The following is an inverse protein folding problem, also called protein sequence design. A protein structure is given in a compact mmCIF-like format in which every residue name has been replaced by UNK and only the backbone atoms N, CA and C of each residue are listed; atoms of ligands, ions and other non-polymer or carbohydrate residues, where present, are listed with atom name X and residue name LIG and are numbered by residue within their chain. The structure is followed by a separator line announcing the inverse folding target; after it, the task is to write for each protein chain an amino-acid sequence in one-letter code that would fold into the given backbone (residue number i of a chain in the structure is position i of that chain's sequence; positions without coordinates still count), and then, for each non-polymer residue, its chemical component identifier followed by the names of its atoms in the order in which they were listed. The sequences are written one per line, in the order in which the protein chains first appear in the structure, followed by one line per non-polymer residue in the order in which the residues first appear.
data_IF_753073078405
#
_entry.id   IF_753073078405
#
_cell.length_a   1.000
_cell.length_b   1.000
_cell.length_c   1.000
_cell.angle_alpha   90.00
_cell.angle_beta   90.00
_cell.angle_gamma   90.00
#
_symmetry.space_group_name_H-M   'P 1'
#
loop_
_entity.id
_entity.type
_entity.pdbx_description
1 polymer ?
#
# COMPACT_ATOMS: atom_id res chain seq x y z
N UNK A 1 -4.57 -39.60 46.23
CA UNK A 1 -4.57 -38.83 44.62
C UNK A 1 -3.26 -37.56 44.36
N UNK A 2 -2.23 -37.50 43.67
CA UNK A 2 -0.66 -37.31 43.93
C UNK A 2 -0.55 -35.94 43.87
N UNK A 3 -0.61 -34.86 44.57
CA UNK A 3 0.36 -33.21 44.31
C UNK A 3 1.39 -33.20 42.94
N UNK A 4 2.39 -34.51 43.12
CA UNK A 4 3.15 -34.64 42.05
C UNK A 4 2.75 -34.74 40.60
N UNK A 5 1.50 -35.12 40.55
CA UNK A 5 0.98 -34.99 38.82
C UNK A 5 0.39 -33.58 38.94
N UNK A 6 -0.37 -33.02 39.46
CA UNK A 6 -1.04 -31.64 39.49
C UNK A 6 0.30 -30.60 38.64
N UNK A 7 1.25 -30.41 39.55
CA UNK A 7 2.50 -29.68 39.22
C UNK A 7 3.00 -29.91 37.69
N UNK A 8 2.95 -31.17 37.59
CA UNK A 8 3.42 -31.76 35.99
C UNK A 8 2.74 -31.02 35.18
N UNK A 9 1.14 -31.23 35.07
CA UNK A 9 0.02 -30.56 34.11
C UNK A 9 0.17 -29.28 33.99
N UNK A 10 0.33 -28.57 35.62
CA UNK A 10 0.53 -27.21 35.59
C UNK A 10 1.52 -26.71 34.57
N UNK A 11 3.02 -27.15 34.58
CA UNK A 11 3.78 -26.67 34.21
C UNK A 11 4.09 -27.25 32.49
N UNK A 12 3.64 -27.93 32.55
CA UNK A 12 3.34 -28.15 30.50
C UNK A 12 2.81 -27.68 30.20
N UNK A 13 1.60 -27.50 30.62
CA UNK A 13 0.12 -26.47 29.86
C UNK A 13 0.64 -24.79 29.69
N UNK A 14 1.78 -24.29 30.93
CA UNK A 14 2.17 -23.31 30.89
C UNK A 14 3.20 -22.97 29.84
N UNK A 15 4.00 -24.05 29.64
CA UNK A 15 5.20 -24.26 28.86
C UNK A 15 4.50 -24.02 27.64
N UNK A 16 3.22 -24.84 27.38
CA UNK A 16 2.72 -25.23 25.82
C UNK A 16 2.10 -23.71 25.36
N UNK A 17 1.32 -22.87 26.43
CA UNK A 17 1.01 -21.72 26.09
C UNK A 17 1.98 -20.54 25.85
N UNK A 18 3.26 -20.49 26.88
CA UNK A 18 4.33 -19.61 26.00
C UNK A 18 4.82 -19.93 25.24
N UNK A 19 4.66 -21.64 24.51
CA UNK A 19 5.37 -21.92 23.12
C UNK A 19 4.41 -20.79 22.24
N UNK A 20 3.01 -20.77 22.19
CA UNK A 20 1.81 -20.56 21.29
C UNK A 20 2.02 -19.22 21.15
N UNK A 21 2.34 -18.08 22.35
CA UNK A 21 2.72 -16.83 21.89
C UNK A 21 4.03 -16.19 21.47
N UNK A 22 5.45 -17.46 21.35
CA UNK A 22 6.60 -17.48 20.91
C UNK A 22 6.67 -17.41 19.12
N UNK A 23 5.62 -17.70 18.57
CA UNK A 23 5.80 -18.00 17.33
C UNK A 23 4.79 -16.85 16.26
N UNK A 24 4.37 -16.02 16.50
CA UNK A 24 3.82 -15.23 16.10
C UNK A 24 4.62 -13.77 15.92
N UNK A 25 5.73 -13.73 16.25
CA UNK A 25 7.31 -12.76 16.26
C UNK A 25 8.01 -13.15 14.96
N UNK A 26 7.53 -14.51 14.57
CA UNK A 26 8.60 -14.68 13.35
C UNK A 26 7.75 -13.85 11.73
N UNK A 27 8.03 -12.82 11.19
CA UNK A 27 8.18 -12.36 10.15
C UNK A 27 7.41 -12.28 9.22
N UNK A 28 6.71 -11.55 9.62
CA UNK A 28 5.81 -10.63 8.44
C UNK A 28 6.05 -9.19 8.43
N UNK A 29 6.73 -9.17 7.16
CA UNK A 29 6.96 -7.53 6.98
C UNK A 29 6.05 -6.65 7.87
N UNK A 30 6.67 -5.89 8.88
CA UNK A 30 5.46 -4.84 9.22
C UNK A 30 4.75 -3.87 8.61
N UNK A 31 3.55 -3.91 8.40
CA UNK A 31 2.75 -2.85 7.36
C UNK A 31 2.95 -1.87 8.51
N UNK A 32 4.12 -0.51 7.61
CA UNK A 32 4.70 0.65 8.62
C UNK A 32 4.10 1.90 7.80
N UNK A 33 3.72 3.15 8.45
CA UNK A 33 3.54 4.27 7.39
C UNK A 33 5.03 4.46 6.41
N UNK A 34 6.05 4.23 6.97
CA UNK A 34 7.18 4.82 6.10
C UNK A 34 7.12 3.49 4.77
N UNK A 35 6.77 1.76 4.92
CA UNK A 35 7.05 1.39 3.79
C UNK A 35 5.60 1.35 3.03
N UNK A 36 4.51 1.78 3.59
CA UNK A 36 3.30 2.17 2.69
C UNK A 36 3.92 3.51 1.74
N UNK A 37 4.39 4.75 2.30
CA UNK A 37 4.73 5.80 1.56
C UNK A 37 5.88 5.53 0.39
N UNK A 38 6.98 4.42 1.31
CA UNK A 38 8.18 4.21 0.01
C UNK A 38 7.72 3.55 -1.28
N UNK A 39 6.59 2.52 -1.10
CA UNK A 39 6.54 1.52 -2.05
C UNK A 39 5.15 2.63 -2.67
N UNK A 40 4.01 3.25 -2.26
CA UNK A 40 3.26 3.89 -3.09
C UNK A 40 3.49 4.73 -4.18
N UNK A 41 4.30 5.79 -3.83
CA UNK A 41 4.41 6.69 -4.43
C UNK A 41 5.44 6.51 -5.88
N UNK A 42 6.57 5.67 -5.76
CA UNK A 42 7.03 5.28 -6.90
C UNK A 42 6.59 4.17 -7.69
N UNK A 43 5.73 3.54 -7.33
CA UNK A 43 4.43 2.91 -7.88
C UNK A 43 3.62 4.06 -8.75
N UNK A 44 3.04 4.69 -8.19
CA UNK A 44 2.31 5.88 -8.82
C UNK A 44 2.80 6.44 -9.39
N UNK A 45 4.13 6.64 -9.70
CA UNK A 45 4.86 7.19 -10.79
C UNK A 45 4.90 6.44 -11.78
N UNK A 46 5.11 5.49 -11.83
CA UNK A 46 5.49 4.73 -12.98
C UNK A 46 4.42 4.11 -13.62
N UNK A 47 2.96 3.67 -13.15
CA UNK A 47 1.72 3.48 -13.46
C UNK A 47 1.44 5.17 -14.38
N UNK A 48 1.93 6.42 -14.13
CA UNK A 48 1.62 7.46 -14.38
C UNK A 48 2.34 7.73 -16.16
N UNK A 49 3.51 7.60 -15.65
CA UNK A 49 4.26 7.48 -17.10
C UNK A 49 3.39 6.51 -17.90
N UNK A 50 2.87 5.39 -17.58
CA UNK A 50 2.64 4.08 -18.50
C UNK A 50 1.29 4.82 -19.10
N UNK A 51 0.81 5.49 -18.44
CA UNK A 51 -0.65 6.31 -18.72
C UNK A 51 -0.27 7.26 -19.92
N UNK A 52 0.86 7.94 -19.39
CA UNK A 52 1.32 8.72 -20.87
C UNK A 52 1.90 8.22 -21.62
N UNK A 53 2.18 7.34 -21.66
CA UNK A 53 2.77 6.89 -23.06
C UNK A 53 1.20 5.96 -23.72
N UNK A 54 0.46 5.38 -22.99
CA UNK A 54 -0.83 4.98 -23.87
C UNK A 54 -1.54 5.87 -24.20
N UNK A 55 -1.98 7.16 -23.68
CA UNK A 55 -1.87 8.38 -24.45
C UNK A 55 -1.72 8.89 -25.53
N UNK A 56 -0.17 8.16 -25.65
CA UNK A 56 1.23 9.35 -26.58
C UNK A 56 1.35 10.51 -25.87
N UNK A 57 1.19 10.91 -24.82
CA UNK A 57 1.58 12.08 -24.34
C UNK A 57 3.15 11.96 -24.12
N UNK A 58 4.36 12.42 -24.81
CA UNK A 58 5.63 12.53 -24.71
C UNK A 58 6.12 13.36 -23.33
N UNK A 59 7.62 13.30 -23.04
CA UNK A 59 8.40 13.79 -22.48
C UNK A 59 7.80 13.55 -20.27
N UNK A 60 6.72 12.86 -20.10
CA UNK A 60 6.97 11.94 -18.60
C UNK A 60 7.48 11.21 -18.56
N UNK A 61 8.42 11.54 -17.06
CA UNK A 61 8.87 10.78 -16.48
C UNK A 61 9.00 10.85 -15.43
N UNK A 62 9.19 9.71 -14.14
CA UNK A 62 9.20 9.21 -13.36
C UNK A 62 10.01 10.27 -12.49
N UNK A 63 11.13 11.16 -12.80
CA UNK A 63 11.82 12.17 -12.15
C UNK A 63 11.13 12.97 -12.16
N UNK A 64 10.17 13.67 -13.14
CA UNK A 64 9.56 15.04 -13.66
C UNK A 64 8.22 14.89 -12.97
N UNK A 65 7.58 14.09 -12.36
CA UNK A 65 6.24 13.44 -11.38
C UNK A 65 6.66 13.46 -10.16
N UNK A 66 7.72 13.52 -9.71
CA UNK A 66 8.33 13.84 -8.35
C UNK A 66 7.16 13.65 -7.53
N UNK A 67 6.58 12.17 -7.53
CA UNK A 67 5.62 11.80 -6.50
C UNK A 67 6.27 11.72 -5.18
N UNK A 68 5.69 12.49 -3.95
CA UNK A 68 5.67 11.75 -2.59
C UNK A 68 4.48 11.55 -2.47
N UNK A 69 3.89 10.72 -0.74
CA UNK A 69 2.80 9.73 -0.21
C UNK A 69 2.98 10.77 0.95
N UNK A 70 2.27 11.12 1.94
CA UNK A 70 1.68 10.91 3.07
C UNK A 70 0.87 9.82 3.38
N UNK A 71 0.52 9.00 4.50
CA UNK A 71 -0.28 8.31 4.56
C UNK A 71 -0.57 8.26 6.19
N UNK A 72 -1.81 8.13 6.35
CA UNK A 72 -2.44 7.71 8.00
C UNK A 72 -3.09 6.37 7.73
N UNK A 73 -3.70 5.48 8.79
CA UNK A 73 -4.68 4.76 9.06
C UNK A 73 -5.40 5.18 10.36
N UNK A 74 -6.35 4.62 9.87
CA UNK A 74 -7.69 4.91 11.03
C UNK A 74 -7.58 6.55 11.17
N UNK A 75 -7.09 7.63 11.20
CA UNK A 75 -6.92 9.21 11.63
C UNK A 75 -6.10 8.97 12.99
N UNK A 76 -5.86 10.32 13.53
CA UNK A 76 -4.67 10.39 14.23
C UNK A 76 -4.44 9.55 15.71
N UNK A 77 -5.76 8.91 16.28
CA UNK A 77 -5.53 8.27 17.38
C UNK A 77 -5.22 6.07 16.91
N UNK A 78 -5.07 5.88 15.42
CA UNK A 78 -4.58 5.02 15.43
C UNK A 78 -3.34 4.44 15.06
N UNK A 79 -2.43 3.48 15.29
CA UNK A 79 -1.12 3.36 14.96
C UNK A 79 -1.18 3.15 13.72
N UNK A 80 -0.14 4.15 12.85
CA UNK A 80 -0.23 3.90 11.47
C UNK A 80 0.92 2.34 11.26
N UNK A 81 -0.22 1.31 11.48
CA UNK A 81 0.50 -0.03 11.34
C UNK A 81 -0.16 -0.82 11.13
N UNK A 82 -0.07 -2.12 10.52
CA UNK A 82 -0.92 -3.32 10.50
C UNK A 82 -1.19 -2.90 8.22
N UNK A 83 -2.33 -4.22 8.23
CA UNK A 83 -2.42 -4.60 7.21
C UNK A 83 -4.54 -4.16 7.57
N UNK A 84 -5.27 -3.64 6.00
CA UNK A 84 -6.77 -2.95 6.58
C UNK A 84 -6.90 -2.43 5.30
N UNK A 85 -8.27 -1.84 4.95
CA UNK A 85 -8.54 -1.19 4.42
C UNK A 85 -8.83 0.16 4.65
N UNK A 86 -8.08 0.69 5.98
CA UNK A 86 -8.28 2.26 6.60
C UNK A 86 -7.43 2.74 6.23
N UNK A 87 -6.58 2.61 5.37
CA UNK A 87 -5.55 3.47 5.05
C UNK A 87 -5.49 4.59 3.94
N UNK A 88 -5.41 5.41 4.35
CA UNK A 88 -5.57 6.90 3.14
C UNK A 88 -4.20 7.44 3.09
N UNK A 89 -3.98 8.03 2.00
CA UNK A 89 -2.77 8.06 1.43
C UNK A 89 -2.59 9.56 0.69
N UNK A 90 -2.37 10.74 0.48
CA UNK A 90 -2.11 11.79 -0.09
C UNK A 90 -1.11 11.79 -0.54
N UNK A 91 -0.84 11.56 -2.33
CA UNK A 91 -0.22 11.58 -3.11
C UNK A 91 -0.31 13.08 -3.81
N UNK A 92 1.38 13.73 -3.55
CA UNK A 92 1.46 14.70 -4.36
C UNK A 92 2.34 14.11 -5.16
N UNK A 93 2.54 15.07 -6.80
CA UNK A 93 2.86 14.82 -7.65
C UNK A 93 2.86 15.95 -9.04
N UNK A 94 3.38 16.19 -9.44
CA UNK A 94 3.40 17.07 -10.85
C UNK A 94 2.38 16.62 -12.29
N UNK A 95 1.89 16.95 -12.75
CA UNK A 95 0.98 16.39 -13.82
C UNK A 95 1.78 16.81 -15.72
N UNK A 96 1.19 16.58 -16.00
CA UNK A 96 1.51 16.39 -17.59
C UNK A 96 2.07 18.01 -17.91
N UNK A 97 0.92 18.58 -17.32
CA UNK A 97 1.73 20.29 -17.41
C UNK A 97 2.36 20.75 -16.95
N UNK A 98 3.60 20.11 -15.58
CA UNK A 98 4.33 20.48 -14.58
C UNK A 98 3.84 21.20 -13.50
N UNK A 99 2.04 20.90 -12.99
CA UNK A 99 1.38 21.52 -12.31
C UNK A 99 1.66 21.17 -11.05
N UNK A 100 1.58 21.49 -9.82
CA UNK A 100 1.41 20.44 -8.64
C UNK A 100 -0.23 19.98 -8.18
N UNK A 101 -0.14 18.86 -8.17
CA UNK A 101 -1.22 18.19 -7.76
C UNK A 101 -1.58 17.37 -6.55
N UNK A 102 -2.55 17.62 -5.47
CA UNK A 102 -2.71 16.47 -4.40
C UNK A 102 -3.34 16.02 -4.46
N UNK A 103 -3.86 14.27 -4.41
CA UNK A 103 -4.58 13.08 -5.02
C UNK A 103 -4.86 12.34 -3.05
N UNK A 104 -6.29 12.06 -3.01
CA UNK A 104 -6.84 10.95 -1.84
C UNK A 104 -6.97 9.81 -2.55
N UNK A 105 -5.93 8.95 -1.98
CA UNK A 105 -5.89 7.87 -2.35
C UNK A 105 -5.97 6.58 -1.04
N UNK A 106 -7.05 5.60 -1.41
CA UNK A 106 -7.14 4.77 -0.43
C UNK A 106 -7.11 3.61 -0.68
N UNK A 107 -6.23 2.96 0.58
CA UNK A 107 -5.71 1.47 0.26
C UNK A 107 -6.06 0.81 0.89
N UNK A 108 -5.97 -0.78 0.42
CA UNK A 108 -6.40 -1.98 1.30
C UNK A 108 -4.87 -2.75 1.09
N UNK A 109 -4.77 -2.72 2.20
CA UNK A 109 -3.20 -3.68 2.16
C UNK A 109 -3.49 -5.06 3.15
N UNK A 110 -3.41 -6.15 2.61
CA UNK A 110 -3.29 -7.69 2.74
C UNK A 110 -2.38 -7.64 3.84
N UNK A 111 -2.86 -9.15 4.24
CA UNK A 111 -1.21 -9.50 5.08
C UNK A 111 -0.28 -10.16 4.89
N UNK A 112 -0.29 -10.25 3.21
CA UNK A 112 1.33 -10.44 2.57
C UNK A 112 1.59 -9.04 1.95
N UNK A 113 1.62 -8.17 2.51
CA UNK A 113 2.02 -7.00 2.37
C UNK A 113 1.61 -6.11 0.70
N UNK A 114 0.55 -6.89 -0.03
CA UNK A 114 0.00 -6.56 -1.38
C UNK A 114 -0.73 -5.70 -1.18
N UNK A 115 -1.11 -4.73 -1.97
CA UNK A 115 -2.23 -3.76 -1.70
C UNK A 115 -2.71 -3.46 -3.02
N UNK A 116 -4.53 -2.65 -2.84
CA UNK A 116 -5.01 -2.39 -3.98
C UNK A 116 -4.61 -0.90 -3.46
N UNK A 117 -4.46 0.20 -4.15
CA UNK A 117 -5.16 1.65 -4.55
C UNK A 117 -5.59 2.02 -5.39
N UNK A 118 -7.02 3.34 -4.65
CA UNK A 118 -7.70 4.21 -5.54
C UNK A 118 -7.67 5.29 -5.81
N UNK A 119 -7.66 5.97 -6.50
CA UNK A 119 -7.34 7.57 -6.61
C UNK A 119 -8.83 8.47 -7.07
N UNK A 120 -8.99 9.80 -7.07
CA UNK A 120 -9.84 10.47 -7.08
C UNK A 120 -10.08 10.50 -8.79
N UNK A 121 -10.85 10.08 -9.64
CA UNK A 121 -11.41 10.27 -10.80
C UNK A 121 -10.85 11.65 -11.50
N UNK A 122 -11.44 12.88 -10.63
CA UNK A 122 -11.27 13.96 -11.45
C UNK A 122 -9.79 14.63 -11.39
N UNK A 123 -9.04 14.08 -11.10
CA UNK A 123 -7.88 14.51 -11.12
C UNK A 123 -6.76 13.29 -11.97
N UNK A 124 -7.07 11.81 -11.59
CA UNK A 124 -6.40 10.89 -12.97
C UNK A 124 -7.09 10.77 -13.83
N UNK A 125 -8.19 10.88 -13.62
CA UNK A 125 -9.34 10.18 -15.37
C UNK A 125 -10.15 8.83 -14.80
N UNK A 126 -10.80 8.67 -15.73
CA UNK A 126 -11.77 7.63 -15.32
C UNK A 126 -11.28 6.05 -15.44
N UNK A 127 -11.72 4.81 -15.13
CA UNK A 127 -11.64 3.69 -15.40
C UNK A 127 -10.97 3.39 -16.76
N UNK A 128 -11.56 3.69 -17.29
CA UNK A 128 -10.96 3.51 -19.05
C UNK A 128 -10.46 4.81 -19.68
N UNK A 129 -9.01 4.95 -20.33
CA UNK A 129 -9.05 5.90 -21.34
C UNK A 129 -8.82 5.60 -22.33
N UNK A 130 -9.05 6.15 -23.89
CA UNK A 130 -8.86 5.70 -25.14
C UNK A 130 -7.69 6.28 -25.35
N UNK A 131 -7.18 4.95 -25.81
CA UNK A 131 -5.45 4.99 -25.98
C UNK A 131 -5.29 5.92 -27.62
N UNK A 132 -3.78 6.32 -27.81
CA UNK A 132 -3.52 6.68 -29.22
C UNK A 132 -3.96 6.46 -30.27
N UNK A 133 -4.45 4.97 -30.33
CA UNK A 133 -5.05 4.95 -31.50
C UNK A 133 -6.46 4.25 -31.65
N UNK A 134 -7.49 4.87 -30.74
CA UNK A 134 -8.74 5.51 -30.36
C UNK A 134 -9.44 3.95 -29.59
N UNK A 135 -8.59 2.77 -29.11
CA UNK A 135 -9.19 1.97 -28.01
C UNK A 135 -9.25 2.41 -27.14
N UNK A 136 -10.24 1.73 -26.24
CA UNK A 136 -10.49 1.95 -24.98
C UNK A 136 -10.09 0.98 -24.28
N UNK A 137 -9.02 1.32 -23.02
CA UNK A 137 -7.50 0.45 -22.13
C UNK A 137 -8.34 0.65 -21.04
N UNK A 138 -7.75 0.21 -20.09
CA UNK A 138 -7.79 0.33 -19.00
C UNK A 138 -6.88 1.36 -18.37
N UNK A 139 -7.00 2.64 -17.23
CA UNK A 139 -6.20 3.37 -16.99
C UNK A 139 -5.67 2.52 -15.76
N UNK A 140 -4.05 2.77 -16.19
CA UNK A 140 -3.60 2.17 -15.01
C UNK A 140 -3.29 2.80 -13.51
N UNK A 141 -3.63 3.93 -13.59
CA UNK A 141 -3.71 4.76 -11.80
C UNK A 141 -4.45 5.17 -11.26
N UNK A 142 -5.95 4.37 -12.68
CA UNK A 142 -7.90 4.33 -11.60
C UNK A 142 -7.47 3.81 -10.83
N UNK A 143 -7.16 2.90 -10.33
CA UNK A 143 -7.22 1.90 -9.31
C UNK A 143 -5.67 0.21 -9.81
N UNK A 144 -5.07 0.54 -8.81
CA UNK A 144 -3.84 -0.35 -9.14
C UNK A 144 -3.57 -1.46 -8.34
N UNK A 145 -2.75 -1.84 -8.43
CA UNK A 145 -2.05 -2.87 -7.15
C UNK A 145 -0.17 -2.44 -6.95
N UNK A 146 -0.27 -3.00 -5.79
CA UNK A 146 1.16 -2.94 -5.22
C UNK A 146 1.74 -3.79 -4.20
N UNK A 147 2.78 -3.86 -4.06
CA UNK A 147 3.34 -4.84 -3.07
C UNK A 147 4.37 -3.82 -1.99
N UNK A 148 4.57 -3.98 -0.65
CA UNK A 148 5.50 -3.23 0.02
C UNK A 148 6.51 -4.02 -0.33
N UNK A 149 7.98 -3.51 -0.55
CA UNK A 149 9.23 -4.03 -0.49
C UNK A 149 9.23 -4.63 0.87
N UNK A 150 9.78 -5.60 0.83
CA UNK A 150 10.26 -6.90 2.17
C UNK A 150 11.70 -6.28 2.97
N UNK A 151 12.17 -5.46 1.76
CA UNK A 151 13.82 -4.83 2.34
C UNK A 151 13.65 -3.19 2.50
N UNK A 152 12.58 -2.57 2.83
CA UNK A 152 12.36 -1.25 2.94
C UNK A 152 12.12 -1.07 4.37
#
# INVERSE_FOLDING_TARGET
MNRTRILKVGLSLAAAAAAITATTAAGSPDVTKVRVERALAPTFANLYVQRAHILGIPGITVTGIAPSAKCDRGGPKVADVGSGADWICKITFHDDHNKVQTGKFELQIKADSSYVAGGPSKLIGQATITDKTGKDVPNPVFEFDGALNPNS
#
